data_IF_494513459430
#
_entry.id   IF_494513459430
#
_cell.length_a   1.000
_cell.length_b   1.000
_cell.length_c   1.000
_cell.angle_alpha   90.00
_cell.angle_beta   90.00
_cell.angle_gamma   90.00
#
_symmetry.space_group_name_H-M   'P 1'
#
loop_
_entity.id
_entity.type
_entity.pdbx_description
1 polymer ?
#
# COMPACT_ATOMS: atom_id res chain seq x y z
N UNK A 1 8.20 6.40 -13.14
CA UNK A 1 8.05 5.68 -11.89
C UNK A 1 7.97 3.96 -12.31
N UNK A 2 8.23 3.31 -11.45
CA UNK A 2 7.25 2.21 -11.26
C UNK A 2 6.14 2.00 -10.92
N UNK A 3 5.39 0.94 -11.52
CA UNK A 3 3.48 1.25 -10.93
C UNK A 3 3.91 1.05 -9.26
N UNK A 4 4.77 0.38 -8.65
CA UNK A 4 4.54 0.37 -6.60
C UNK A 4 5.18 1.41 -6.14
N UNK A 5 6.23 1.92 -6.48
CA UNK A 5 6.71 3.34 -5.79
C UNK A 5 5.32 4.70 -6.20
N UNK A 6 5.06 4.13 -7.30
CA UNK A 6 3.59 5.41 -7.48
C UNK A 6 2.68 5.20 -6.62
N UNK A 7 2.21 4.20 -6.51
CA UNK A 7 0.79 3.88 -5.48
C UNK A 7 1.24 3.78 -4.39
N UNK A 8 2.40 3.60 -3.72
CA UNK A 8 3.07 3.57 -2.60
C UNK A 8 2.60 5.29 -1.80
N UNK A 9 3.24 6.33 -2.96
CA UNK A 9 3.11 7.45 -2.69
C UNK A 9 1.62 8.10 -2.67
N UNK A 10 0.81 7.23 -3.43
CA UNK A 10 -0.59 7.88 -3.45
C UNK A 10 -1.01 7.31 -1.97
N UNK A 11 -1.10 6.28 -1.93
CA UNK A 11 -1.40 5.49 -0.57
C UNK A 11 -1.06 6.32 0.17
N UNK A 12 0.23 6.82 1.22
CA UNK A 12 0.63 7.83 2.00
C UNK A 12 -0.09 8.93 1.67
N UNK A 13 -0.35 9.78 0.49
CA UNK A 13 -0.72 10.89 0.61
C UNK A 13 -2.30 10.87 0.98
N UNK A 14 -2.82 9.78 0.68
CA UNK A 14 -4.81 10.00 1.38
C UNK A 14 -5.02 8.99 2.15
N UNK A 15 -4.31 8.16 2.65
CA UNK A 15 -4.50 7.54 3.70
C UNK A 15 -3.50 7.58 5.57
N UNK A 16 -2.28 8.26 5.05
CA UNK A 16 -1.55 8.36 5.61
C UNK A 16 -0.60 7.05 6.44
N UNK A 17 -1.14 5.84 5.34
CA UNK A 17 -0.23 4.58 5.68
C UNK A 17 1.05 4.19 4.78
N UNK A 18 2.11 4.53 5.50
CA UNK A 18 3.53 4.30 5.14
C UNK A 18 3.81 2.47 4.49
N UNK A 19 4.08 2.32 3.61
CA UNK A 19 4.63 0.89 3.09
C UNK A 19 5.73 1.21 2.62
N UNK A 20 6.96 -0.45 1.87
CA UNK A 20 7.72 0.46 1.46
C UNK A 20 7.56 -0.48 0.04
N UNK A 21 7.78 0.19 -0.91
CA UNK A 21 7.83 -0.08 -2.57
C UNK A 21 8.59 -1.88 -2.77
N UNK A 22 8.44 -2.52 -3.44
CA UNK A 22 9.09 -3.83 -4.06
C UNK A 22 10.45 -3.61 -4.35
N UNK A 23 10.00 -2.41 -5.57
CA UNK A 23 10.92 -1.76 -6.15
C UNK A 23 12.38 -1.31 -5.39
N UNK A 24 12.52 -1.23 -4.46
CA UNK A 24 14.22 -1.06 -3.68
C UNK A 24 14.32 -2.10 -3.15
N UNK A 25 13.66 -4.02 -3.42
CA UNK A 25 14.01 -4.67 -2.67
C UNK A 25 14.64 -5.27 -4.12
N UNK A 26 15.51 -6.45 -3.97
CA UNK A 26 15.84 -7.76 -5.02
C UNK A 26 14.53 -8.55 -5.29
N UNK A 27 13.40 -7.85 -5.66
CA UNK A 27 12.08 -8.93 -6.06
C UNK A 27 12.40 -7.83 -8.04
N UNK A 28 11.73 -9.64 -8.98
CA UNK A 28 11.28 -9.12 -9.74
C UNK A 28 9.97 -8.47 -9.72
N UNK A 29 8.83 -8.67 -8.84
CA UNK A 29 7.49 -8.62 -8.88
C UNK A 29 6.98 -6.74 -8.24
N UNK A 30 6.30 -6.22 -8.40
CA UNK A 30 5.47 -4.99 -8.24
C UNK A 30 4.88 -5.47 -6.93
N UNK A 31 5.36 -4.66 -5.84
CA UNK A 31 4.08 -4.72 -4.35
C UNK A 31 4.77 -3.67 -3.72
N UNK A 32 4.45 -4.31 -2.17
CA UNK A 32 4.98 -3.69 -1.30
C UNK A 32 5.24 -4.01 -0.10
N UNK A 33 5.89 -4.02 0.88
CA UNK A 33 6.00 -4.48 2.04
C UNK A 33 5.06 -3.98 3.27
N UNK A 34 4.24 -4.22 4.06
CA UNK A 34 3.51 -3.85 5.05
C UNK A 34 3.94 -4.58 6.17
N UNK A 35 3.86 -4.15 7.60
CA UNK A 35 4.32 -4.35 9.10
C UNK A 35 2.77 -5.34 9.78
N UNK A 36 2.83 -6.46 10.16
CA UNK A 36 1.73 -6.68 10.94
C UNK A 36 2.00 -6.71 12.71
N UNK A 37 2.84 -4.88 13.20
CA UNK A 37 3.19 -4.65 14.14
C UNK A 37 1.67 -4.00 14.75
N UNK A 38 0.73 -3.84 14.30
CA UNK A 38 -0.19 -3.25 14.71
C UNK A 38 -0.98 -3.89 16.02
N UNK A 39 -1.29 -3.81 17.14
CA UNK A 39 -1.81 -4.64 18.53
C UNK A 39 -3.15 -3.57 18.66
N UNK A 40 -3.33 -3.00 18.15
CA UNK A 40 -4.65 -2.50 18.47
C UNK A 40 -5.33 -3.44 16.76
N UNK A 41 -6.35 -3.42 17.35
CA UNK A 41 -7.41 -4.35 16.38
C UNK A 41 -8.31 -3.83 15.42
N UNK A 42 -8.74 -2.64 16.26
CA UNK A 42 -9.71 -1.81 15.58
C UNK A 42 -9.11 -0.80 14.73
N UNK A 43 -7.67 -0.50 14.45
CA UNK A 43 -6.19 0.05 14.21
C UNK A 43 -6.00 -0.88 12.80
N UNK A 44 -5.72 -2.17 13.32
CA UNK A 44 -5.10 -3.07 12.59
C UNK A 44 -5.85 -3.41 10.87
N UNK A 45 -7.65 -3.58 11.49
CA UNK A 45 -8.66 -3.82 11.05
C UNK A 45 -8.65 -2.93 9.94
N UNK A 46 -9.07 -1.17 10.30
CA UNK A 46 -9.01 -0.04 9.50
C UNK A 46 -7.78 0.15 8.58
N UNK A 47 -6.67 -0.27 8.88
CA UNK A 47 -5.34 -0.67 8.25
C UNK A 47 -5.75 -1.44 6.61
N UNK A 48 -6.58 -3.03 7.32
CA UNK A 48 -6.43 -3.66 6.09
C UNK A 48 -7.61 -3.44 4.91
N UNK A 49 -8.27 -3.28 5.70
CA UNK A 49 -9.51 -2.21 4.86
C UNK A 49 -9.05 -1.17 4.00
N UNK A 50 -8.53 -0.26 4.60
CA UNK A 50 -7.82 1.38 3.60
C UNK A 50 -7.48 0.72 2.47
N UNK A 51 -6.25 -0.38 2.66
CA UNK A 51 -5.35 -0.96 2.14
C UNK A 51 -5.97 -1.62 0.72
N UNK A 52 -6.83 -2.73 1.51
CA UNK A 52 -7.60 -3.06 -0.03
C UNK A 52 -8.06 -2.22 -0.76
N UNK A 53 -9.14 -1.22 0.08
CA UNK A 53 -10.15 0.05 -0.72
C UNK A 53 -8.91 0.80 -1.80
N UNK A 54 -8.08 0.81 -1.14
CA UNK A 54 -7.02 2.12 -2.07
C UNK A 54 -6.79 1.14 -3.38
N UNK A 55 -5.87 -0.57 -3.05
CA UNK A 55 -5.83 -0.92 -3.91
C UNK A 55 -6.80 -1.00 -5.37
N UNK A 56 -7.88 -1.61 -5.21
CA UNK A 56 -8.85 -1.32 -5.84
C UNK A 56 -9.50 -0.15 -6.38
N UNK A 57 -9.16 1.47 -5.82
CA UNK A 57 -9.48 2.26 -6.67
C UNK A 57 -8.28 2.50 -7.79
N UNK A 58 -6.96 2.40 -6.84
CA UNK A 58 -5.87 2.72 -7.61
C UNK A 58 -5.82 2.03 -8.86
N UNK A 59 -6.05 0.55 -9.44
CA UNK A 59 -6.57 0.00 -10.36
C UNK A 59 -7.46 0.25 -11.44
N UNK A 60 -8.60 0.75 -10.45
CA UNK A 60 -9.24 1.36 -11.43
C UNK A 60 -9.21 2.52 -11.96
N UNK A 61 -8.39 3.48 -11.30
CA UNK A 61 -8.24 4.85 -12.04
C UNK A 61 -6.86 4.43 -13.19
N UNK A 62 -6.71 3.56 -13.70
CA UNK A 62 -5.86 3.22 -14.94
C UNK A 62 -7.04 2.88 -16.11
N UNK A 63 -8.01 2.97 -16.30
CA UNK A 63 -8.76 3.28 -17.20
C UNK A 63 -8.73 4.64 -17.85
#
# INVERSE_FOLDING_TARGET
MQPDKRFVYYLMGATGIVVVPLTGFQCAHHGFRATLLETDDERRAWILESLRTAIDRYVASGE
#
